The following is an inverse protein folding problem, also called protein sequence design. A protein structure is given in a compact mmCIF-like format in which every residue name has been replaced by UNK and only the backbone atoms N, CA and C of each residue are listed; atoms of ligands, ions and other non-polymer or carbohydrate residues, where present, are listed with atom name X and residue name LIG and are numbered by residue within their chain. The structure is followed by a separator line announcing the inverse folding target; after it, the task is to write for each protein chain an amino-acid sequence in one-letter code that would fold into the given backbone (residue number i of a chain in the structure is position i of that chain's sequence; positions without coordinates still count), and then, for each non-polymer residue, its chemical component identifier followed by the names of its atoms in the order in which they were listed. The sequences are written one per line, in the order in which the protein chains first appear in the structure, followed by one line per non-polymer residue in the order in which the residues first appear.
data_IF_296516931948
#
_entry.id   IF_296516931948
#
_cell.length_a   1.000
_cell.length_b   1.000
_cell.length_c   1.000
_cell.angle_alpha   90.00
_cell.angle_beta   90.00
_cell.angle_gamma   90.00
#
_symmetry.space_group_name_H-M   'P 1'
#
loop_
_entity.id
_entity.type
_entity.pdbx_description
1 polymer ?
#
# COMPACT_ATOMS: atom_id res chain seq x y z
N UNK A 1 8.15 -13.02 -15.50
CA UNK A 1 7.52 -12.39 -14.00
C UNK A 1 6.11 -11.74 -14.12
N UNK A 2 5.42 -11.42 -15.34
CA UNK A 2 4.37 -11.05 -15.17
C UNK A 2 3.11 -12.39 -14.62
N UNK A 3 3.59 -13.88 -15.50
CA UNK A 3 2.67 -14.71 -15.06
C UNK A 3 2.99 -15.77 -14.20
N UNK A 4 3.90 -14.97 -13.31
CA UNK A 4 4.46 -15.70 -12.25
C UNK A 4 3.51 -15.07 -11.07
N UNK A 5 3.54 -13.52 -11.36
CA UNK A 5 2.86 -12.82 -10.43
C UNK A 5 0.88 -13.21 -10.68
N UNK A 6 0.49 -13.44 -11.95
CA UNK A 6 -0.97 -13.78 -12.15
C UNK A 6 -1.17 -15.37 -11.25
N UNK A 7 -0.18 -16.05 -11.79
CA UNK A 7 -0.33 -17.25 -10.93
C UNK A 7 -0.48 -17.02 -9.24
N UNK A 8 0.96 -16.50 -8.58
CA UNK A 8 0.51 -16.14 -7.37
C UNK A 8 -0.66 -15.09 -6.41
N UNK A 9 -1.01 -14.11 -7.48
CA UNK A 9 -1.75 -13.39 -7.15
C UNK A 9 -1.44 -12.11 -5.83
N UNK A 10 -1.48 -12.72 -4.71
CA UNK A 10 -0.42 -12.25 -3.58
C UNK A 10 0.67 -12.71 -3.13
N UNK A 11 1.62 -11.46 -2.99
CA UNK A 11 3.16 -11.78 -3.06
C UNK A 11 3.60 -10.81 -1.77
N UNK A 12 3.62 -11.57 -0.42
CA UNK A 12 3.90 -10.56 0.81
C UNK A 12 5.01 -9.84 1.11
N UNK A 13 4.80 -8.54 1.15
CA UNK A 13 5.65 -8.14 1.31
C UNK A 13 6.62 -7.53 2.62
N UNK A 14 7.88 -8.23 2.59
CA UNK A 14 8.66 -8.12 3.99
C UNK A 14 9.39 -7.55 4.00
N UNK A 15 9.72 -6.96 5.64
CA UNK A 15 10.87 -6.10 5.60
C UNK A 15 12.25 -6.72 6.00
N UNK A 16 12.57 -7.84 6.58
CA UNK A 16 13.24 -8.75 6.95
C UNK A 16 13.95 -8.90 5.48
N UNK A 17 15.26 -8.59 5.98
CA UNK A 17 16.37 -8.44 4.79
C UNK A 17 17.57 -8.98 5.52
N UNK A 18 18.09 -10.78 5.12
CA UNK A 18 19.36 -11.07 5.75
C UNK A 18 19.73 -11.37 4.56
N UNK A 19 19.52 -12.01 2.97
CA UNK A 19 20.17 -12.12 1.98
C UNK A 19 19.74 -11.05 1.26
N UNK A 20 18.16 -11.48 0.51
CA UNK A 20 17.10 -10.74 0.19
C UNK A 20 16.15 -10.19 0.79
N UNK A 21 15.55 -9.55 0.56
CA UNK A 21 14.03 -9.34 0.86
C UNK A 21 13.22 -10.43 0.88
N UNK A 22 12.39 -11.23 1.57
CA UNK A 22 11.33 -12.62 1.49
C UNK A 22 10.28 -12.58 0.26
N UNK A 23 9.59 -11.03 -0.58
CA UNK A 23 9.48 -10.78 -1.75
C UNK A 23 10.03 -11.01 -2.81
N UNK A 24 10.90 -11.01 -2.72
CA UNK A 24 11.51 -11.46 -4.20
C UNK A 24 12.02 -13.24 -4.27
N UNK A 25 12.08 -14.09 -3.07
CA UNK A 25 12.10 -15.45 -3.22
C UNK A 25 11.37 -16.30 -4.19
N UNK A 26 9.93 -15.86 -4.30
CA UNK A 26 8.79 -16.57 -5.13
C UNK A 26 8.90 -16.28 -6.75
N UNK A 27 9.69 -15.14 -6.97
CA UNK A 27 10.13 -15.32 -8.18
C UNK A 27 11.43 -16.01 -8.31
N UNK A 28 12.35 -15.86 -7.71
CA UNK A 28 13.83 -16.19 -7.66
C UNK A 28 13.72 -18.02 -8.21
N UNK A 29 12.63 -18.41 -6.97
CA UNK A 29 12.15 -20.46 -7.47
C UNK A 29 11.56 -20.37 -8.36
N UNK A 30 11.26 -19.98 -9.53
CA UNK A 30 10.08 -20.08 -10.50
C UNK A 30 11.33 -19.75 -11.81
N UNK A 31 11.68 -18.65 -11.90
CA UNK A 31 12.66 -18.33 -12.64
C UNK A 31 14.15 -17.98 -12.59
N UNK A 32 14.48 -18.71 -11.61
CA UNK A 32 16.02 -18.88 -11.70
C UNK A 32 16.70 -17.40 -11.58
N UNK A 33 17.67 -16.96 -11.66
CA UNK A 33 18.35 -15.65 -11.49
C UNK A 33 17.52 -14.75 -12.17
N UNK A 34 17.67 -13.31 -12.00
CA UNK A 34 16.59 -12.21 -12.41
C UNK A 34 16.80 -10.96 -11.70
N UNK A 35 16.76 -9.99 -12.15
CA UNK A 35 16.66 -8.34 -12.26
C UNK A 35 16.00 -8.24 -11.23
N UNK A 36 16.27 -7.86 -9.61
CA UNK A 36 15.41 -7.50 -8.38
C UNK A 36 14.06 -5.86 -9.09
N UNK A 37 14.94 -5.51 -9.82
CA UNK A 37 14.35 -3.97 -10.53
C UNK A 37 12.64 -4.08 -10.95
N UNK A 38 12.96 -5.74 -11.81
CA UNK A 38 11.81 -5.74 -12.51
C UNK A 38 10.73 -5.77 -12.01
N UNK A 39 10.73 -6.25 -10.42
CA UNK A 39 9.58 -6.55 -10.24
C UNK A 39 9.02 -4.86 -9.32
N UNK A 40 9.81 -3.90 -8.76
CA UNK A 40 9.79 -2.63 -9.08
C UNK A 40 9.48 -1.84 -10.05
N UNK A 41 9.64 -2.22 -10.84
CA UNK A 41 9.52 -1.25 -12.30
C UNK A 41 7.54 -1.91 -12.34
N UNK A 42 7.75 -3.42 -12.33
CA UNK A 42 6.03 -3.41 -12.33
C UNK A 42 5.39 -2.96 -11.51
N UNK A 43 5.81 -2.65 -10.47
CA UNK A 43 5.22 -2.18 -9.18
C UNK A 43 4.79 -0.92 -9.04
N UNK A 44 5.94 0.16 -9.57
CA UNK A 44 5.81 1.69 -9.05
C UNK A 44 6.24 2.48 -10.86
N UNK A 45 6.44 1.81 -11.71
CA UNK A 45 6.20 2.68 -13.49
C UNK A 45 4.95 1.98 -13.73
N UNK A 46 4.93 0.50 -14.09
CA UNK A 46 4.01 0.04 -15.26
C UNK A 46 2.91 -0.51 -14.48
N UNK A 47 2.98 -0.12 -13.16
CA UNK A 47 1.33 -0.32 -12.11
C UNK A 47 0.46 -1.41 -12.78
N UNK A 48 1.73 -2.62 -13.08
CA UNK A 48 1.02 -4.02 -12.90
C UNK A 48 0.56 -4.48 -12.03
N UNK A 49 1.14 -4.13 -10.86
CA UNK A 49 0.97 -4.58 -9.54
C UNK A 49 0.59 -3.47 -8.29
N UNK A 50 0.00 -3.60 -7.60
CA UNK A 50 -0.06 -2.73 -6.02
C UNK A 50 0.34 -2.77 -5.08
N UNK A 51 0.61 -2.37 -4.07
CA UNK A 51 0.64 -2.50 -2.58
C UNK A 51 -1.08 -2.21 -2.49
N UNK A 52 -1.37 -2.99 -1.62
CA UNK A 52 -2.56 -3.19 -0.24
C UNK A 52 -2.18 -4.66 0.79
N UNK A 53 -3.22 -3.92 2.04
CA UNK A 53 -3.21 -4.84 2.80
C UNK A 53 -4.33 -6.14 2.60
N UNK A 54 -3.48 -7.22 2.47
CA UNK A 54 -4.44 -8.35 2.00
C UNK A 54 -4.27 -8.93 3.29
N UNK A 55 -4.01 -10.14 3.71
CA UNK A 55 -3.40 -10.95 5.38
C UNK A 55 -2.34 -10.06 5.79
N UNK A 56 -1.16 -9.40 5.10
CA UNK A 56 -0.89 -8.70 5.24
C UNK A 56 -0.14 -7.89 4.57
N UNK A 57 0.86 -6.54 4.14
CA UNK A 57 1.35 -5.75 3.09
C UNK A 57 1.68 -6.78 2.22
N UNK A 58 0.59 -6.85 0.90
CA UNK A 58 1.70 -7.35 -0.54
C UNK A 58 0.99 -6.67 -1.63
N UNK A 59 2.01 -6.86 -2.73
CA UNK A 59 2.13 -6.95 -3.76
C UNK A 59 0.51 -7.74 -4.57
N UNK A 60 -0.06 -6.65 -4.98
CA UNK A 60 -1.14 -7.39 -5.77
C UNK A 60 -1.55 -6.87 -7.06
N UNK A 61 -1.35 -7.79 -8.07
CA UNK A 61 -2.49 -7.19 -9.86
C UNK A 61 -3.42 -6.37 -9.53
N UNK A 62 -3.05 -5.27 -10.31
CA UNK A 62 -3.79 -4.01 -10.38
C UNK A 62 -5.76 -4.55 -11.09
N UNK A 63 -5.36 -5.42 -11.86
CA UNK A 63 -6.70 -6.03 -12.12
C UNK A 63 -7.76 -6.41 -10.99
N UNK A 64 -7.08 -6.94 -9.99
CA UNK A 64 -7.97 -7.29 -8.60
C UNK A 64 -8.03 -6.23 -7.56
N UNK A 65 -7.95 -4.80 -8.25
CA UNK A 65 -8.21 -3.73 -7.50
C UNK A 65 -9.60 -3.67 -6.42
N UNK A 66 -10.82 -3.74 -7.76
CA UNK A 66 -12.15 -4.05 -7.62
C UNK A 66 -12.63 -5.23 -6.47
N UNK A 67 -11.79 -6.10 -6.30
CA UNK A 67 -11.90 -7.44 -5.40
C UNK A 67 -11.41 -7.12 -3.98
N UNK A 68 -10.25 -6.16 -3.83
CA UNK A 68 -10.08 -5.35 -2.68
C UNK A 68 -11.06 -4.56 -1.88
N UNK A 69 -11.98 -3.97 -2.90
CA UNK A 69 -12.43 -2.34 -2.54
C UNK A 69 -13.47 -2.83 -0.93
N UNK A 70 -13.80 -3.76 -0.70
CA UNK A 70 -14.91 -3.80 0.05
C UNK A 70 -14.54 -3.85 1.43
N UNK A 71 -12.92 -4.15 1.52
CA UNK A 71 -12.04 -4.25 2.23
C UNK A 71 -11.61 -2.35 2.76
N UNK A 72 -11.18 -1.98 1.65
CA UNK A 72 -10.94 -0.55 1.72
C UNK A 72 -12.31 0.53 2.49
N UNK A 73 -13.25 -0.13 1.73
CA UNK A 73 -13.98 0.64 2.52
C UNK A 73 -14.28 0.34 4.00
N UNK A 74 -14.23 -0.63 4.71
CA UNK A 74 -14.43 -0.94 6.25
C UNK A 74 -12.96 -0.84 6.72
N UNK A 75 -11.90 -0.24 5.79
CA UNK A 75 -10.41 -0.05 6.76
C UNK A 75 -10.19 -1.57 7.66
N UNK A 76 -8.91 -1.06 8.52
CA UNK A 76 -8.16 -2.16 9.09
C UNK A 76 -9.13 -2.36 10.44
N UNK A 77 -9.56 -2.80 11.21
CA UNK A 77 -9.90 -2.76 12.35
C UNK A 77 -9.10 -2.20 13.67
N UNK A 78 -7.55 -2.33 13.33
CA UNK A 78 -6.66 -1.60 14.53
C UNK A 78 -6.85 0.05 14.33
N UNK A 79 -6.99 0.56 12.88
CA UNK A 79 -6.97 1.94 12.25
C UNK A 79 -8.38 2.68 13.01
N UNK A 80 -8.99 1.67 13.09
CA UNK A 80 -10.24 1.88 13.59
C UNK A 80 -11.05 2.21 15.34
N UNK A 81 -10.40 1.37 15.81
CA UNK A 81 -10.07 1.63 17.45
C UNK A 81 -9.54 2.90 17.84
N UNK A 82 -11.10 3.56 18.65
CA UNK A 82 -10.80 4.82 19.59
C UNK A 82 -10.07 5.91 18.31
N UNK A 83 -11.12 6.18 17.62
CA UNK A 83 -10.98 6.94 15.79
C UNK A 83 -11.89 8.27 16.55
N UNK A 84 -11.57 9.18 17.75
CA UNK A 84 -12.05 10.32 18.21
C UNK A 84 -11.98 11.09 16.47
N UNK A 85 -12.80 12.07 16.92
CA UNK A 85 -12.96 13.25 16.27
C UNK A 85 -11.78 14.21 15.67
N UNK A 86 -11.09 14.58 16.70
CA UNK A 86 -9.80 15.06 16.91
C UNK A 86 -9.00 14.18 16.14
N UNK A 87 -8.70 13.20 15.93
CA UNK A 87 -7.93 11.76 15.25
C UNK A 87 -8.83 12.15 14.15
N UNK A 88 -9.76 11.77 13.54
CA UNK A 88 -10.23 11.86 12.18
C UNK A 88 -10.09 13.15 11.50
N UNK A 89 -9.92 14.77 11.93
CA UNK A 89 -9.90 15.92 11.52
C UNK A 89 -8.49 15.88 11.47
N UNK A 90 -7.73 15.44 12.38
CA UNK A 90 -6.25 15.11 11.79
C UNK A 90 -5.34 14.19 10.38
N UNK A 91 -6.37 12.74 10.70
CA UNK A 91 -6.47 11.98 9.64
C UNK A 91 -6.55 12.69 8.10
N UNK A 92 -7.83 13.83 8.07
CA UNK A 92 -8.07 14.67 7.07
C UNK A 92 -7.21 15.09 6.54
N UNK A 93 -6.80 16.17 7.56
CA UNK A 93 -5.38 16.97 6.87
C UNK A 93 -4.50 16.46 6.65
N UNK A 94 -3.52 15.36 7.14
CA UNK A 94 -2.67 14.41 6.64
C UNK A 94 -3.00 14.39 5.45
N UNK A 95 -4.37 13.81 4.84
CA UNK A 95 -4.59 13.68 3.49
C UNK A 95 -4.48 14.84 2.65
N UNK A 96 -5.08 15.99 2.52
CA UNK A 96 -5.05 16.93 2.05
C UNK A 96 -3.84 17.35 2.14
N UNK A 97 -2.57 17.52 2.77
CA UNK A 97 -1.32 18.12 2.78
C UNK A 97 -0.77 16.86 1.44
N UNK A 98 -1.05 15.60 1.57
CA UNK A 98 -0.79 15.14 0.49
C UNK A 98 -1.04 15.54 -0.51
N UNK A 99 -2.26 15.80 -0.67
CA UNK A 99 -2.98 16.40 -1.91
C UNK A 99 -2.30 17.83 -2.78
N UNK A 100 -2.41 18.80 -1.84
CA UNK A 100 -1.87 19.69 -1.99
C UNK A 100 0.06 20.11 -2.31
N UNK A 101 0.82 19.23 -1.22
CA UNK A 101 2.09 19.64 -1.65
C UNK A 101 3.02 18.16 -2.24
N UNK A 102 2.08 17.11 -2.64
CA UNK A 102 2.69 15.75 -3.27
C UNK A 102 3.01 14.89 -2.60
N UNK A 103 4.17 13.93 -3.11
CA UNK A 103 3.85 12.43 -2.52
C UNK A 103 4.69 13.09 -1.14
N UNK A 104 4.50 12.19 -0.14
CA UNK A 104 5.33 12.16 0.86
C UNK A 104 5.14 10.76 1.92
N UNK A 105 6.50 10.86 2.77
CA UNK A 105 6.42 10.14 3.88
C UNK A 105 5.90 10.08 5.14
N UNK A 106 5.95 9.37 5.99
CA UNK A 106 5.82 9.97 7.51
C UNK A 106 6.83 10.97 8.09
N UNK A 107 8.22 10.84 7.83
CA UNK A 107 9.28 11.53 8.36
C UNK A 107 9.35 13.08 7.53
N UNK A 108 8.25 13.39 6.87
CA UNK A 108 7.80 14.70 5.71
C UNK A 108 6.65 15.31 6.36
N UNK A 109 5.84 14.88 6.70
CA UNK A 109 4.70 15.17 7.61
C UNK A 109 4.67 15.88 8.96
N UNK A 110 5.38 15.10 9.64
CA UNK A 110 5.93 15.50 11.02
C UNK A 110 7.00 16.31 11.52
N UNK A 111 8.15 16.66 10.56
CA UNK A 111 9.07 17.05 10.43
C UNK A 111 10.35 16.06 11.41
N UNK A 112 11.26 16.34 12.09
CA UNK A 112 12.48 15.62 12.84
C UNK A 112 12.18 15.42 14.32
N UNK A 113 10.76 16.03 14.49
CA UNK A 113 10.24 15.08 15.83
C UNK A 113 10.42 13.83 16.27
N UNK A 114 11.39 13.64 17.05
CA UNK A 114 11.49 11.82 16.92
C UNK A 114 10.58 11.24 17.55
N UNK A 115 9.89 9.98 17.52
CA UNK A 115 9.36 8.98 17.69
C UNK A 115 9.60 8.44 19.26
N UNK A 116 8.68 8.91 20.44
CA UNK A 116 8.67 8.28 21.48
C UNK A 116 9.52 6.65 21.57
N UNK A 117 9.81 6.46 20.92
CA UNK A 117 10.19 4.78 21.67
C UNK A 117 10.24 4.20 20.10
N UNK A 118 10.88 2.63 20.13
CA UNK A 118 11.31 1.59 19.46
C UNK A 118 10.37 1.54 18.39
N UNK A 119 8.89 1.52 19.31
CA UNK A 119 7.75 0.48 18.42
C UNK A 119 6.50 1.74 18.12
N UNK A 120 6.64 2.60 18.67
CA UNK A 120 5.41 3.64 18.70
C UNK A 120 5.57 4.65 17.78
N UNK A 121 4.74 3.73 16.32
CA UNK A 121 4.30 4.88 15.39
C UNK A 121 3.84 5.80 15.48
N UNK A 122 4.97 7.11 14.66
CA UNK A 122 4.32 8.29 14.83
C UNK A 122 3.03 8.65 14.48
N UNK A 123 2.23 9.82 14.76
CA UNK A 123 0.82 10.03 14.06
C UNK A 123 0.61 10.41 12.52
N UNK A 124 1.85 10.61 12.34
CA UNK A 124 1.62 10.93 10.67
C UNK A 124 1.68 9.73 10.21
N UNK A 125 2.24 8.18 10.60
CA UNK A 125 2.44 7.08 10.12
C UNK A 125 0.90 6.83 10.44
N UNK A 126 0.05 6.85 11.61
CA UNK A 126 -1.04 6.36 11.21
C UNK A 126 -1.75 6.83 10.66
N UNK A 127 -1.99 7.88 10.23
CA UNK A 127 -2.80 9.08 9.49
C UNK A 127 -2.83 7.99 8.18
N UNK A 128 -1.08 8.66 7.43
CA UNK A 128 -0.89 7.50 6.19
C UNK A 128 -1.59 6.29 6.11
N UNK A 129 -1.36 5.64 6.85
CA UNK A 129 -1.74 4.00 7.46
C UNK A 129 -3.19 3.56 6.72
N UNK A 130 -3.80 5.13 7.64
CA UNK A 130 -5.28 4.79 7.60
C UNK A 130 -5.87 5.01 6.56
N UNK A 131 -5.37 5.86 5.41
CA UNK A 131 -5.74 7.08 4.02
C UNK A 131 -5.07 5.49 3.64
N UNK A 132 -4.05 4.93 3.66
CA UNK A 132 -3.41 3.93 2.36
C UNK A 132 -4.69 2.87 2.81
N UNK A 133 -5.26 2.29 3.67
CA UNK A 133 -6.05 1.43 3.91
C UNK A 133 -7.57 1.41 3.36
N UNK A 134 -7.60 2.71 3.37
CA UNK A 134 -8.84 2.69 2.77
C UNK A 134 -8.99 3.19 1.51
N UNK A 135 -7.75 3.17 0.49
CA UNK A 135 -7.07 3.60 -0.72
C UNK A 135 -7.78 4.90 -1.23
N UNK A 136 -7.76 5.69 -0.12
CA UNK A 136 -7.52 6.76 -0.45
C UNK A 136 -6.23 7.65 -0.76
N UNK A 137 -5.00 7.08 -0.22
CA UNK A 137 -3.47 6.95 -0.85
C UNK A 137 -3.04 5.52 -1.20
N UNK A 138 -2.08 5.78 -2.01
CA UNK A 138 -1.95 4.48 -2.87
C UNK A 138 -0.29 4.88 -2.45
N UNK A 139 0.37 4.16 -2.87
CA UNK A 139 2.47 3.81 -3.03
C UNK A 139 2.61 3.93 -3.98
N UNK A 140 2.87 5.13 -4.34
CA UNK A 140 3.65 5.58 -5.36
C UNK A 140 5.06 5.23 -5.74
N UNK A 141 5.99 4.97 -4.43
CA UNK A 141 7.10 3.99 -4.69
C UNK A 141 7.76 3.50 -3.63
N UNK A 142 8.73 3.35 -3.20
CA UNK A 142 9.53 2.93 -2.18
C UNK A 142 10.95 3.60 -2.00
N UNK A 143 11.27 4.38 -1.18
CA UNK A 143 12.76 5.24 -0.66
C UNK A 143 13.32 4.29 0.45
N UNK A 144 14.73 3.68 -0.03
CA UNK A 144 15.15 2.82 1.41
C UNK A 144 13.91 1.90 1.78
N UNK A 145 13.52 1.48 1.36
CA UNK A 145 11.87 0.63 1.76
C UNK A 145 10.78 1.27 2.54
N UNK A 146 11.45 2.80 2.81
CA UNK A 146 9.81 3.17 3.32
C UNK A 146 9.26 3.64 2.33
N UNK A 147 7.42 3.42 2.61
CA UNK A 147 6.76 3.75 1.47
C UNK A 147 6.63 5.55 0.82
N UNK A 148 6.59 5.45 -0.24
CA UNK A 148 6.08 7.35 -0.76
C UNK A 148 4.33 7.08 -1.13
N UNK A 149 3.59 7.90 0.00
CA UNK A 149 2.60 8.10 -0.21
C UNK A 149 2.12 8.67 -1.29
N UNK A 150 1.31 8.82 -2.12
CA UNK A 150 0.54 9.90 -2.91
C UNK A 150 -1.19 9.70 -2.80
N UNK A 151 -2.09 10.75 -3.36
CA UNK A 151 -3.37 10.13 -3.57
C UNK A 151 -3.14 9.58 -4.71
N UNK A 152 -4.76 8.49 -4.40
CA UNK A 152 -4.95 7.31 -5.40
C UNK A 152 -4.72 7.60 -6.86
N UNK A 153 -5.83 8.85 -6.49
CA UNK A 153 -6.44 9.43 -8.01
C UNK A 153 -4.95 9.99 -8.86
N UNK A 154 -4.01 9.78 -8.59
CA UNK A 154 -2.65 10.39 -9.00
C UNK A 154 -1.62 9.05 -9.48
N UNK A 155 -2.02 8.24 -9.27
CA UNK A 155 -1.29 6.74 -8.80
C UNK A 155 -1.99 5.92 -9.60
N UNK A 156 -3.58 5.82 -10.01
CA UNK A 156 -3.82 5.04 -10.44
C UNK A 156 -5.33 5.47 -11.93
N UNK A 157 -4.96 4.95 -12.74
CA UNK A 157 -5.40 5.15 -13.77
C UNK A 157 -7.16 5.35 -13.47
N UNK A 158 -8.05 6.57 -13.82
CA UNK A 158 -9.19 6.46 -13.22
C UNK A 158 -10.27 5.37 -13.24
N UNK A 159 -10.26 4.62 -14.69
CA UNK A 159 -11.08 3.85 -15.06
C UNK A 159 -10.82 2.34 -14.12
N UNK A 160 -9.72 1.88 -13.22
CA UNK A 160 -9.31 1.44 -12.22
C UNK A 160 -10.28 1.58 -10.92
N UNK A 161 -10.09 2.90 -10.58
CA UNK A 161 -10.88 3.73 -9.22
C UNK A 161 -12.45 3.71 -9.68
N UNK A 162 -12.78 4.00 -10.62
CA UNK A 162 -14.57 4.02 -11.34
C UNK A 162 -14.86 2.51 -11.00
N UNK A 163 -14.37 1.46 -11.45
CA UNK A 163 -14.45 -0.31 -11.62
C UNK A 163 -15.20 0.22 -10.23
N UNK A 164 -16.76 -0.55 -10.19
CA UNK A 164 -17.35 -0.86 -9.17
C UNK A 164 -16.26 -1.84 -8.77
N UNK A 165 -16.52 -1.71 -6.91
CA UNK A 165 -16.05 -2.95 -5.97
C UNK A 165 -17.31 -4.32 -6.27
N UNK A 166 -16.72 -5.26 -5.82
CA UNK A 166 -17.85 -6.25 -5.56
C UNK A 166 -17.81 -6.74 -4.23
N UNK A 167 -19.18 -7.31 -4.39
CA UNK A 167 -19.99 -7.38 -2.49
C UNK A 167 -18.68 -8.91 -2.05
N UNK A 168 -18.63 -8.51 -0.73
CA UNK A 168 -17.35 -9.26 -0.28
C UNK A 168 -17.77 -10.67 -0.18
N UNK A 169 -19.34 -11.44 -0.36
CA UNK A 169 -18.92 -12.87 -0.85
C UNK A 169 -18.53 -13.44 -1.96
N UNK A 170 -19.11 -12.52 -2.94
CA UNK A 170 -18.23 -12.30 -4.49
C UNK A 170 -16.85 -12.49 -4.86
N UNK A 171 -16.55 -11.38 -3.77
CA UNK A 171 -14.92 -11.23 -3.87
C UNK A 171 -14.01 -12.60 -3.77
N UNK A 172 -14.90 -13.28 -2.16
CA UNK A 172 -14.04 -14.12 -2.08
C UNK A 172 -13.82 -15.53 -3.17
N UNK A 173 -14.47 -15.67 -4.29
CA UNK A 173 -14.68 -16.86 -5.46
C UNK A 173 -14.32 -16.29 -6.10
N UNK A 174 -13.93 -15.12 -6.36
CA UNK A 174 -12.64 -14.77 -7.42
C UNK A 174 -11.38 -14.97 -7.28
#
# INVERSE_FOLDING_TARGET
MRRTIDRLRLIQIDSVNVLVRAHYMPFFSRLGPYRREMLDELAYRDRYVFEQWAHEACFIPLADYSLLRHRMDRGRRWHSRHLTAERQAYFASVLEKVREEGPAQAGEIEGKRGSKGWWEWSHAKVALEYQFAHGRLAVKERRNFARIYDVADRVFDPQVLETPGHAEADAHRE
#
